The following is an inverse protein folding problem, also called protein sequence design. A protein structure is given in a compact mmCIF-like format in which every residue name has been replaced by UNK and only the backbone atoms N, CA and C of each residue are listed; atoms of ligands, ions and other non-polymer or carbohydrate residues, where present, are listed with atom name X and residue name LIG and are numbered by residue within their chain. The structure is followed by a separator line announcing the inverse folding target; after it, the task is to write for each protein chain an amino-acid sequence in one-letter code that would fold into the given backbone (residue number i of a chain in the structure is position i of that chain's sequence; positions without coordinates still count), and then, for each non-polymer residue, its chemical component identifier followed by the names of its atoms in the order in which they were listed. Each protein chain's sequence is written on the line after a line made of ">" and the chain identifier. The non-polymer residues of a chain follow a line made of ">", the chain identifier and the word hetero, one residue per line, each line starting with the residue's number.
data_IF_760909297443
#
_entry.id   IF_760909297443
#
_cell.length_a   1.000
_cell.length_b   1.000
_cell.length_c   1.000
_cell.angle_alpha   90.00
_cell.angle_beta   90.00
_cell.angle_gamma   90.00
#
_symmetry.space_group_name_H-M   'P 1'
#
loop_
_entity.id
_entity.type
_entity.pdbx_description
1 polymer ?
#
# COMPACT_ATOMS: atom_id res chain seq x y z
N UNK A 1 -2.50 43.58 -25.56
CA UNK A 1 -1.40 42.37 -25.12
C UNK A 1 -2.99 41.36 -25.45
N UNK A 2 -2.28 40.47 -25.95
CA UNK A 2 -3.89 39.23 -26.40
C UNK A 2 -3.15 38.43 -24.68
N UNK A 3 -4.06 38.09 -24.06
CA UNK A 3 -3.98 37.77 -22.42
C UNK A 3 -4.30 35.97 -22.78
N UNK A 4 -3.46 35.11 -22.86
CA UNK A 4 -2.90 33.75 -23.11
C UNK A 4 -3.27 32.91 -21.45
N UNK A 5 -4.18 32.30 -21.16
CA UNK A 5 -4.39 31.80 -19.51
C UNK A 5 -4.00 30.28 -20.00
N UNK A 6 -3.55 29.30 -19.16
CA UNK A 6 -3.09 28.14 -18.66
C UNK A 6 -4.64 27.49 -18.88
N UNK A 7 -4.38 26.53 -19.90
CA UNK A 7 -6.41 26.06 -20.42
C UNK A 7 -6.15 24.38 -19.49
N UNK A 8 -5.17 23.59 -20.15
CA UNK A 8 -4.96 22.51 -19.58
C UNK A 8 -3.71 21.99 -19.57
N UNK A 9 -3.43 21.07 -18.95
CA UNK A 9 -2.27 20.56 -18.28
C UNK A 9 -2.01 18.90 -18.78
N UNK A 10 -1.43 18.44 -19.92
CA UNK A 10 -1.28 16.99 -19.95
C UNK A 10 0.10 16.34 -19.97
N UNK A 11 0.35 14.93 -19.42
CA UNK A 11 1.24 14.41 -19.29
C UNK A 11 2.52 14.17 -20.36
N UNK A 12 2.33 13.96 -21.48
CA UNK A 12 2.76 14.36 -22.61
C UNK A 12 2.18 15.14 -24.14
N UNK A 13 2.71 15.30 -25.26
CA UNK A 13 2.23 15.97 -26.06
C UNK A 13 0.55 15.36 -26.81
N UNK A 14 0.93 13.76 -27.05
CA UNK A 14 0.26 12.71 -27.49
C UNK A 14 -1.15 12.78 -26.89
N UNK A 15 -1.02 13.08 -24.97
CA UNK A 15 -2.26 12.98 -24.46
C UNK A 15 -2.78 14.72 -24.80
N UNK A 16 -2.27 15.21 -25.47
CA UNK A 16 -2.63 16.53 -25.64
C UNK A 16 -3.31 16.71 -27.21
N UNK A 17 -3.09 16.02 -27.97
CA UNK A 17 -3.26 16.11 -29.59
C UNK A 17 -4.55 16.23 -30.02
N UNK A 18 -5.29 15.31 -29.19
CA UNK A 18 -7.14 15.67 -29.83
C UNK A 18 -7.14 16.83 -28.96
N UNK A 19 -6.78 17.83 -28.47
CA UNK A 19 -7.60 19.16 -27.81
C UNK A 19 -6.59 19.45 -28.66
N UNK A 20 -5.59 19.80 -29.01
CA UNK A 20 -4.67 20.23 -30.44
C UNK A 20 -5.10 20.26 -31.44
N UNK A 21 -5.64 19.42 -31.99
CA UNK A 21 -6.89 18.87 -32.81
C UNK A 21 -8.25 19.63 -33.25
N UNK A 22 -8.49 20.04 -32.24
CA UNK A 22 -9.99 20.58 -31.42
C UNK A 22 -9.87 22.09 -32.24
N UNK A 23 -8.59 22.21 -31.38
CA UNK A 23 -7.94 23.32 -31.64
C UNK A 23 -8.03 24.29 -32.71
N UNK A 24 -6.92 23.36 -33.71
CA UNK A 24 -6.80 24.01 -35.01
C UNK A 24 -8.22 23.76 -35.64
N UNK A 25 -8.89 22.70 -35.68
CA UNK A 25 -10.38 22.85 -36.41
C UNK A 25 -11.12 23.57 -36.44
N UNK A 26 -11.50 24.35 -35.17
CA UNK A 26 -11.85 25.69 -34.91
C UNK A 26 -11.16 26.72 -34.96
N UNK A 27 -10.01 26.99 -35.36
CA UNK A 27 -9.63 28.19 -36.03
C UNK A 27 -9.25 29.01 -34.55
N UNK A 28 -8.93 28.39 -33.54
CA UNK A 28 -9.04 28.84 -31.91
C UNK A 28 -7.30 29.28 -31.94
N UNK A 29 -6.95 30.83 -31.62
CA UNK A 29 -5.50 30.52 -31.07
C UNK A 29 -4.99 30.10 -30.03
N UNK A 30 -3.87 29.23 -30.22
CA UNK A 30 -3.31 28.71 -29.07
C UNK A 30 -1.40 28.79 -28.67
N UNK A 31 -1.46 27.87 -27.46
CA UNK A 31 0.31 27.99 -27.62
C UNK A 31 0.61 26.80 -26.80
N UNK A 32 2.12 26.55 -27.10
CA UNK A 32 1.81 24.83 -26.43
C UNK A 32 2.98 25.19 -25.29
N UNK A 33 2.95 25.20 -24.65
CA UNK A 33 4.04 25.39 -23.37
C UNK A 33 4.30 24.14 -22.57
N UNK A 34 5.66 24.06 -23.70
CA UNK A 34 6.58 22.74 -23.20
C UNK A 34 7.82 23.02 -22.05
N UNK A 35 7.80 24.42 -22.14
CA UNK A 35 8.89 24.93 -20.58
C UNK A 35 8.81 24.03 -19.35
N UNK A 36 8.20 23.59 -18.64
CA UNK A 36 8.11 22.13 -18.09
C UNK A 36 9.19 21.00 -18.04
N UNK A 37 9.62 21.17 -18.92
CA UNK A 37 10.97 19.79 -19.23
C UNK A 37 12.09 20.25 -18.76
N UNK A 38 12.46 20.71 -17.09
CA UNK A 38 13.64 21.24 -16.94
C UNK A 38 13.64 19.46 -16.22
N UNK A 39 15.28 19.18 -17.07
CA UNK A 39 15.79 18.17 -15.88
C UNK A 39 16.62 18.63 -14.67
N UNK A 40 15.91 18.52 -13.50
CA UNK A 40 16.50 18.50 -12.23
C UNK A 40 17.21 17.26 -11.99
N UNK A 41 18.55 17.22 -12.40
CA UNK A 41 19.47 16.32 -11.43
C UNK A 41 19.82 16.45 -10.06
N UNK A 42 18.69 16.24 -9.11
CA UNK A 42 18.88 16.07 -7.82
C UNK A 42 18.33 14.84 -7.13
N UNK A 43 19.60 13.88 -6.77
CA UNK A 43 19.27 12.75 -6.87
C UNK A 43 18.65 12.30 -5.24
N UNK A 44 18.21 12.96 -4.40
CA UNK A 44 17.75 12.62 -3.22
C UNK A 44 16.23 13.02 -2.83
N UNK A 45 15.22 13.45 -4.00
CA UNK A 45 14.15 13.25 -3.41
C UNK A 45 13.12 13.28 -4.69
N UNK A 46 12.66 11.49 -4.72
CA UNK A 46 11.77 11.19 -5.51
C UNK A 46 10.09 11.59 -5.20
N UNK A 47 10.47 13.07 -5.46
CA UNK A 47 9.19 13.27 -6.01
C UNK A 47 8.75 13.55 -7.44
N UNK A 48 7.83 12.77 -8.12
CA UNK A 48 7.42 12.30 -9.47
C UNK A 48 7.41 14.08 -10.00
N UNK A 49 7.72 13.74 -10.89
CA UNK A 49 8.20 14.86 -12.19
C UNK A 49 6.43 15.01 -12.12
N UNK A 50 6.36 16.76 -12.05
CA UNK A 50 5.52 17.35 -12.73
C UNK A 50 5.67 17.68 -13.72
N UNK A 51 6.10 17.07 -15.12
CA UNK A 51 6.66 17.44 -16.16
C UNK A 51 5.27 17.01 -16.94
N UNK A 52 4.90 18.12 -17.72
CA UNK A 52 4.11 17.61 -18.37
C UNK A 52 3.73 19.55 -19.43
N UNK A 53 3.17 19.06 -20.84
CA UNK A 53 2.68 19.87 -21.84
C UNK A 53 1.35 21.14 -21.34
N UNK A 54 1.87 21.90 -21.38
CA UNK A 54 0.44 23.30 -20.87
C UNK A 54 -0.08 23.59 -22.11
N UNK A 55 -1.53 23.75 -22.56
CA UNK A 55 -2.03 24.33 -23.89
C UNK A 55 -2.40 25.51 -22.97
N UNK A 56 -2.28 26.64 -24.02
CA UNK A 56 -2.53 28.07 -23.52
C UNK A 56 -3.71 28.39 -24.61
N UNK A 57 -4.73 28.96 -24.09
CA UNK A 57 -5.46 29.71 -24.83
C UNK A 57 -5.85 31.15 -24.93
N UNK A 58 -6.75 31.69 -25.12
CA UNK A 58 -7.05 32.77 -25.17
C UNK A 58 -8.35 33.03 -23.85
N UNK A 59 -8.09 34.28 -23.15
CA UNK A 59 -8.95 34.07 -21.93
C UNK A 59 -10.55 34.55 -22.70
N UNK A 60 -11.02 35.02 -23.90
CA UNK A 60 -11.71 35.52 -24.28
C UNK A 60 -12.44 33.56 -25.31
N UNK A 61 -11.59 32.82 -25.37
CA UNK A 61 -12.12 32.04 -26.39
C UNK A 61 -12.66 30.95 -25.07
N UNK A 62 -12.37 30.98 -23.87
CA UNK A 62 -12.16 29.62 -22.62
C UNK A 62 -13.77 29.09 -22.80
N UNK A 63 -14.86 30.41 -22.87
CA UNK A 63 -15.98 29.54 -22.65
C UNK A 63 -16.52 28.55 -24.08
N UNK A 64 -15.64 29.46 -25.39
CA UNK A 64 -15.96 28.22 -26.33
C UNK A 64 -15.28 27.25 -26.48
N UNK A 65 -13.93 26.65 -26.18
CA UNK A 65 -13.22 25.60 -25.71
C UNK A 65 -14.08 24.85 -25.05
N UNK A 66 -14.55 25.38 -24.03
CA UNK A 66 -14.74 24.81 -22.82
C UNK A 66 -16.37 23.89 -23.59
N UNK A 67 -17.07 24.92 -24.15
CA UNK A 67 -18.50 24.07 -25.03
C UNK A 67 -18.02 22.69 -26.17
N UNK A 68 -16.98 23.26 -26.77
CA UNK A 68 -16.20 22.26 -28.16
C UNK A 68 -15.68 21.06 -27.07
N UNK A 69 -15.13 21.36 -26.10
CA UNK A 69 -14.29 20.17 -25.32
C UNK A 69 -15.26 19.01 -24.44
N UNK A 70 -16.43 19.55 -23.91
CA UNK A 70 -17.67 18.71 -23.97
C UNK A 70 -18.14 17.70 -24.83
N UNK A 71 -18.16 18.77 -26.17
CA UNK A 71 -19.02 18.13 -26.77
C UNK A 71 -17.91 16.95 -27.49
N UNK A 72 -16.73 17.37 -27.68
CA UNK A 72 -15.59 16.06 -27.81
C UNK A 72 -16.08 14.66 -27.00
N UNK A 73 -16.16 15.57 -25.57
CA UNK A 73 -15.68 14.29 -24.44
C UNK A 73 -17.30 13.84 -24.70
N UNK A 74 -18.32 14.36 -25.15
CA UNK A 74 -19.08 13.88 -25.78
C UNK A 74 -19.77 12.58 -26.70
N UNK A 75 -18.57 12.75 -27.90
CA UNK A 75 -18.46 12.17 -29.21
C UNK A 75 -17.38 11.10 -29.07
N UNK A 76 -16.45 11.22 -28.53
CA UNK A 76 -15.22 10.69 -28.25
C UNK A 76 -15.52 9.45 -26.93
N UNK A 77 -17.00 9.45 -26.36
CA UNK A 77 -17.31 8.56 -25.57
C UNK A 77 -17.74 7.44 -26.67
N UNK A 78 -18.18 7.42 -27.83
CA UNK A 78 -18.62 6.77 -28.62
C UNK A 78 -17.78 5.81 -29.77
N UNK A 79 -16.73 5.95 -29.67
CA UNK A 79 -15.98 5.17 -30.67
C UNK A 79 -14.75 4.65 -29.54
N UNK A 80 -14.53 3.39 -29.31
CA UNK A 80 -13.84 2.61 -28.43
C UNK A 80 -13.59 2.61 -27.12
N UNK A 81 -14.36 3.07 -26.70
CA UNK A 81 -14.15 2.91 -25.16
C UNK A 81 -14.46 1.56 -24.70
N UNK A 82 -13.43 1.13 -23.84
CA UNK A 82 -13.54 -0.63 -23.48
C UNK A 82 -14.86 -0.86 -22.42
N UNK A 83 -16.02 -0.35 -22.50
CA UNK A 83 -17.15 -0.48 -21.81
C UNK A 83 -18.03 -0.49 -22.93
N UNK A 84 -17.88 -0.47 -23.84
CA UNK A 84 -19.15 -0.96 -25.20
C UNK A 84 -18.98 -2.39 -25.39
N UNK A 85 -17.32 -2.83 -24.89
CA UNK A 85 -16.96 -4.25 -25.20
C UNK A 85 -17.40 -5.04 -24.07
N UNK A 86 -18.09 -4.34 -22.68
CA UNK A 86 -18.86 -5.17 -21.67
C UNK A 86 -19.55 -5.70 -22.22
N UNK A 87 -19.90 -6.88 -21.52
CA UNK A 87 -21.40 -7.58 -21.98
C UNK A 87 -22.33 -7.07 -20.84
N UNK A 88 -23.84 -7.28 -21.48
CA UNK A 88 -24.96 -6.62 -20.47
C UNK A 88 -25.11 -6.29 -19.29
N UNK A 89 -24.67 -7.95 -18.21
CA UNK A 89 -24.34 -8.35 -16.90
C UNK A 89 -23.71 -7.51 -16.38
N UNK A 90 -22.82 -7.15 -16.99
CA UNK A 90 -20.94 -6.53 -16.74
C UNK A 90 -21.50 -4.75 -16.50
N UNK A 91 -22.24 -4.23 -17.47
CA UNK A 91 -22.73 -3.41 -17.29
C UNK A 91 -23.82 -2.70 -16.78
N UNK A 92 -25.02 -3.95 -16.19
CA UNK A 92 -25.75 -3.47 -15.07
C UNK A 92 -24.84 -3.94 -13.59
N UNK A 93 -23.90 -4.43 -13.82
CA UNK A 93 -23.09 -4.53 -12.39
C UNK A 93 -22.45 -3.05 -11.92
N UNK A 94 -21.94 -2.20 -13.60
CA UNK A 94 -21.46 -1.13 -12.94
C UNK A 94 -22.52 -0.03 -12.37
N UNK A 95 -23.76 -0.28 -12.84
CA UNK A 95 -24.87 0.44 -12.59
C UNK A 95 -25.28 0.11 -10.99
N UNK A 96 -25.13 -1.27 -10.45
CA UNK A 96 -25.76 -1.59 -9.24
C UNK A 96 -24.62 -1.34 -8.21
N UNK A 97 -22.95 -1.64 -8.58
CA UNK A 97 -22.28 -1.77 -7.73
C UNK A 97 -21.38 -0.38 -8.13
N UNK A 98 -21.84 0.97 -7.87
CA UNK A 98 -21.04 2.17 -8.79
C UNK A 98 -19.33 2.48 -7.94
N UNK A 99 -19.21 2.13 -6.94
CA UNK A 99 -18.25 2.46 -5.48
C UNK A 99 -16.62 2.00 -6.62
N UNK A 100 -16.65 1.03 -7.38
CA UNK A 100 -15.37 0.85 -8.16
C UNK A 100 -15.20 1.43 -9.02
N UNK A 101 -16.11 2.65 -9.85
CA UNK A 101 -16.43 3.25 -11.03
C UNK A 101 -16.08 4.84 -10.69
N UNK A 102 -15.59 5.20 -11.84
CA UNK A 102 -15.64 6.70 -11.77
C UNK A 102 -17.27 7.19 -12.20
N UNK A 103 -17.60 8.59 -11.39
CA UNK A 103 -18.55 9.16 -12.56
C UNK A 103 -18.85 9.05 -13.93
N UNK A 104 -17.37 9.15 -14.78
CA UNK A 104 -17.75 9.49 -16.09
C UNK A 104 -18.32 7.54 -16.08
N UNK A 105 -17.42 6.44 -16.19
CA UNK A 105 -18.16 5.35 -16.06
C UNK A 105 -19.11 5.18 -16.49
N UNK A 106 -20.09 5.46 -14.89
CA UNK A 106 -21.51 5.39 -14.40
C UNK A 106 -22.46 5.64 -15.35
N UNK A 107 -22.02 7.04 -15.90
CA UNK A 107 -23.00 7.66 -16.56
C UNK A 107 -22.74 6.99 -18.30
N UNK A 108 -21.45 7.06 -18.47
CA UNK A 108 -21.62 6.28 -20.12
C UNK A 108 -22.01 4.55 -19.87
N UNK A 109 -22.27 3.92 -18.57
CA UNK A 109 -23.11 2.09 -18.32
C UNK A 109 -24.26 2.82 -18.44
N UNK A 110 -24.70 3.92 -17.75
CA UNK A 110 -26.49 4.39 -17.82
C UNK A 110 -26.83 4.18 -19.10
N UNK A 111 -25.97 5.19 -19.91
CA UNK A 111 -26.16 5.59 -21.87
C UNK A 111 -26.45 4.09 -22.64
N UNK A 112 -25.16 3.34 -22.13
CA UNK A 112 -25.00 1.85 -22.55
C UNK A 112 -26.16 1.39 -22.77
N UNK A 113 -27.09 1.23 -21.30
CA UNK A 113 -27.81 0.49 -20.66
C UNK A 113 -29.20 0.68 -21.63
N UNK A 114 -29.45 2.02 -21.84
CA UNK A 114 -30.19 2.92 -22.05
C UNK A 114 -30.29 2.31 -23.78
N UNK A 115 -29.18 2.35 -24.66
CA UNK A 115 -29.13 1.83 -26.09
C UNK A 115 -29.53 0.92 -26.37
N UNK A 116 -28.91 -0.05 -25.21
CA UNK A 116 -28.75 -1.59 -25.68
C UNK A 116 -30.86 -2.11 -24.69
N UNK A 117 -31.39 -1.22 -24.67
CA UNK A 117 -32.63 -1.73 -23.67
C UNK A 117 -32.49 -2.51 -22.77
N UNK A 118 -31.84 -2.46 -21.77
CA UNK A 118 -31.33 -3.52 -20.69
C UNK A 118 -32.24 -3.09 -19.39
N UNK A 119 -32.94 -3.81 -19.23
CA UNK A 119 -34.08 -3.56 -18.14
C UNK A 119 -33.50 -4.88 -17.01
N UNK A 120 -32.89 -4.34 -15.73
CA UNK A 120 -32.51 -5.40 -15.09
C UNK A 120 -33.52 -5.61 -14.13
N UNK A 121 -33.54 -6.95 -14.06
CA UNK A 121 -34.50 -7.46 -12.65
C UNK A 121 -34.51 -7.79 -11.27
N UNK A 122 -35.37 -7.04 -10.73
CA UNK A 122 -34.98 -7.37 -9.74
C UNK A 122 -34.19 -8.67 -8.40
N UNK A 123 -34.43 -9.47 -9.37
CA UNK A 123 -33.32 -11.27 -8.76
C UNK A 123 -32.15 -10.91 -9.40
N UNK A 124 -31.95 -10.50 -10.65
CA UNK A 124 -30.66 -9.92 -11.20
C UNK A 124 -29.67 -8.80 -10.27
N UNK A 125 -30.28 -7.91 -10.06
CA UNK A 125 -29.85 -6.74 -9.10
C UNK A 125 -29.64 -7.04 -7.80
N UNK A 126 -30.39 -8.10 -7.39
CA UNK A 126 -30.23 -8.71 -6.02
C UNK A 126 -28.77 -9.78 -6.01
N UNK A 127 -28.96 -10.45 -7.09
CA UNK A 127 -27.70 -11.48 -7.19
C UNK A 127 -26.28 -10.76 -7.34
N UNK A 128 -26.40 -9.89 -7.99
CA UNK A 128 -25.05 -9.16 -8.30
C UNK A 128 -24.60 -8.82 -7.08
N UNK A 129 -25.08 -7.92 -6.15
CA UNK A 129 -25.15 -7.26 -4.61
C UNK A 129 -24.68 -8.38 -3.86
N UNK A 130 -25.36 -9.08 -3.74
CA UNK A 130 -25.12 -10.41 -3.10
C UNK A 130 -23.90 -10.90 -3.14
N UNK A 131 -23.14 -10.76 -4.58
CA UNK A 131 -21.81 -11.33 -5.44
C UNK A 131 -21.24 -10.60 -4.36
N UNK A 132 -21.09 -9.47 -5.13
CA UNK A 132 -20.46 -8.55 -4.50
C UNK A 132 -19.55 -8.23 -3.24
N UNK A 133 -21.14 -8.40 -1.94
CA UNK A 133 -20.98 -8.43 -0.77
C UNK A 133 -19.74 -9.85 -0.29
N UNK A 134 -20.19 -10.63 -0.78
CA UNK A 134 -19.63 -12.15 -0.83
C UNK A 134 -17.89 -11.79 -1.34
N UNK A 135 -17.69 -11.51 -2.45
CA UNK A 135 -16.22 -11.16 -2.56
C UNK A 135 -15.41 -10.23 -1.65
N UNK A 136 -16.18 -9.24 -1.16
CA UNK A 136 -15.86 -7.81 -0.23
C UNK A 136 -15.32 -8.56 1.24
N UNK A 137 -16.23 -9.75 1.35
CA UNK A 137 -16.05 -10.02 2.48
C UNK A 137 -15.05 -11.17 2.69
N UNK A 138 -14.97 -12.13 1.66
CA UNK A 138 -13.53 -12.80 1.96
C UNK A 138 -12.41 -12.09 1.12
N UNK A 139 -12.19 -10.61 0.60
CA UNK A 139 -10.97 -9.74 0.58
C UNK A 139 -10.54 -9.20 2.27
N UNK A 140 -11.65 -8.81 2.27
CA UNK A 140 -11.45 -8.44 3.94
C UNK A 140 -11.27 -9.59 5.00
N UNK A 141 -11.73 -10.84 4.81
CA UNK A 141 -11.31 -11.50 5.82
C UNK A 141 -9.79 -12.33 5.08
N UNK A 142 -9.36 -12.38 3.79
CA UNK A 142 -8.08 -12.94 3.62
C UNK A 142 -7.05 -11.53 3.71
N UNK A 143 -7.07 -10.58 4.02
CA UNK A 143 -6.56 -9.55 4.02
C UNK A 143 -6.43 -9.36 5.91
N UNK A 144 -7.19 -9.84 6.16
CA UNK A 144 -7.43 -9.80 7.97
C UNK A 144 -6.48 -10.94 8.71
N UNK A 145 -6.48 -12.23 7.15
CA UNK A 145 -5.28 -13.29 8.05
C UNK A 145 -4.02 -13.26 8.04
N UNK A 146 -4.06 -12.26 6.74
CA UNK A 146 -2.48 -12.27 6.26
C UNK A 146 -1.59 -11.24 7.49
N UNK A 147 -2.85 -10.02 7.85
CA UNK A 147 -2.01 -9.46 8.92
C UNK A 147 -1.92 -10.00 10.70
N UNK A 148 -2.91 -11.32 10.67
CA UNK A 148 -2.65 -11.80 11.86
C UNK A 148 -1.53 -12.84 11.68
N UNK A 149 -1.70 -13.65 10.47
CA UNK A 149 -0.16 -14.51 9.86
C UNK A 149 1.12 -13.81 10.27
N UNK A 150 1.40 -12.38 9.57
CA UNK A 150 2.61 -11.50 10.03
C UNK A 150 2.45 -10.97 11.56
N UNK A 151 1.14 -10.35 12.36
CA UNK A 151 1.67 -10.22 13.68
C UNK A 151 2.41 -11.62 14.59
N UNK A 152 1.58 -12.28 13.82
CA UNK A 152 2.09 -13.66 15.03
C UNK A 152 3.72 -14.05 15.05
N UNK A 153 4.06 -14.07 14.23
CA UNK A 153 5.69 -13.63 14.27
C UNK A 153 6.21 -13.33 15.10
N UNK A 154 5.65 -11.86 16.01
CA UNK A 154 6.58 -11.30 16.86
C UNK A 154 6.06 -12.13 18.17
N UNK A 155 5.08 -12.73 18.52
CA UNK A 155 4.63 -13.85 19.59
C UNK A 155 5.36 -15.04 19.51
N UNK A 156 5.58 -15.77 18.17
CA UNK A 156 6.64 -16.74 17.94
C UNK A 156 7.87 -16.33 18.05
N UNK A 157 8.46 -15.61 17.96
CA UNK A 157 9.45 -14.48 18.81
C UNK A 157 9.95 -14.64 19.99
N UNK A 158 8.93 -14.59 20.88
CA UNK A 158 8.93 -13.95 22.22
C UNK A 158 9.19 -15.38 22.64
N UNK A 159 8.38 -16.60 22.08
CA UNK A 159 7.75 -17.84 22.80
C UNK A 159 9.25 -18.47 22.48
N UNK A 160 9.70 -18.84 21.35
CA UNK A 160 10.87 -19.55 20.76
C UNK A 160 12.49 -18.76 22.01
N UNK A 161 12.29 -17.13 21.80
CA UNK A 161 13.22 -16.64 23.17
C UNK A 161 12.84 -17.06 24.17
N UNK A 162 11.99 -17.02 24.87
CA UNK A 162 11.53 -17.55 26.00
C UNK A 162 12.18 -18.96 26.35
N UNK A 163 11.74 -19.95 25.58
CA UNK A 163 12.49 -21.17 25.68
C UNK A 163 13.82 -21.56 25.60
N UNK A 164 14.51 -20.49 24.94
CA UNK A 164 16.06 -20.58 24.57
C UNK A 164 16.62 -20.24 25.99
N UNK A 165 16.02 -19.07 26.93
CA UNK A 165 16.68 -18.55 28.33
C UNK A 165 15.94 -19.88 29.33
N UNK A 166 14.90 -20.85 28.90
CA UNK A 166 14.80 -21.58 29.64
C UNK A 166 15.17 -22.77 29.68
N UNK A 167 15.74 -23.21 28.22
CA UNK A 167 17.04 -24.44 27.93
C UNK A 167 18.39 -23.69 28.45
N UNK A 168 18.50 -22.70 28.83
CA UNK A 168 20.00 -22.17 29.19
C UNK A 168 20.02 -22.33 31.06
N UNK A 169 18.84 -22.08 31.63
CA UNK A 169 18.31 -22.45 32.76
C UNK A 169 18.80 -24.24 32.93
N UNK A 170 18.41 -24.81 32.25
CA UNK A 170 18.15 -26.24 32.52
C UNK A 170 19.66 -26.90 31.74
N UNK A 171 20.52 -25.88 31.75
CA UNK A 171 21.81 -26.36 30.55
C UNK A 171 21.81 -27.47 29.68
N UNK A 172 20.77 -27.07 28.77
CA UNK A 172 20.54 -28.19 27.84
C UNK A 172 21.16 -27.43 26.79
N UNK A 173 21.59 -28.44 25.65
CA UNK A 173 22.21 -27.81 24.79
C UNK A 173 21.15 -27.59 23.29
N UNK A 174 19.62 -27.21 23.73
CA UNK A 174 18.98 -27.09 22.24
C UNK A 174 18.96 -25.13 22.04
N UNK A 175 19.39 -24.70 21.14
CA UNK A 175 18.89 -23.01 20.51
C UNK A 175 18.00 -23.50 19.51
N UNK A 176 16.99 -22.56 19.58
CA UNK A 176 16.06 -22.33 18.90
C UNK A 176 16.39 -21.08 18.20
N UNK A 177 16.97 -21.30 16.74
CA UNK A 177 17.04 -20.29 15.99
C UNK A 177 16.61 -19.03 16.00
N UNK A 178 15.46 -18.99 15.84
CA UNK A 178 14.61 -17.74 15.78
C UNK A 178 14.34 -17.17 16.94
N UNK A 179 14.76 -17.23 18.08
CA UNK A 179 15.69 -16.46 19.03
C UNK A 179 16.31 -15.38 18.98
N UNK A 180 15.88 -14.25 20.48
CA UNK A 180 16.49 -13.01 19.84
C UNK A 180 18.13 -13.21 20.06
N UNK A 181 18.88 -12.29 19.48
CA UNK A 181 20.45 -11.97 19.48
C UNK A 181 20.67 -11.37 20.46
N UNK A 182 20.12 -10.34 20.95
CA UNK A 182 19.77 -9.40 22.15
C UNK A 182 19.87 -10.34 23.49
N UNK A 183 19.25 -11.70 23.56
CA UNK A 183 19.31 -12.21 24.41
C UNK A 183 20.99 -13.06 24.69
N UNK A 184 21.63 -13.15 23.72
CA UNK A 184 22.70 -13.45 23.50
C UNK A 184 23.43 -12.72 24.00
N UNK A 185 23.23 -11.46 23.65
CA UNK A 185 24.66 -10.10 24.27
C UNK A 185 24.47 -9.92 25.79
N UNK A 186 23.13 -9.99 26.24
CA UNK A 186 22.83 -9.68 27.82
C UNK A 186 23.35 -10.90 28.37
N UNK A 187 22.96 -12.42 28.49
CA UNK A 187 23.46 -13.58 29.03
C UNK A 187 25.09 -13.44 28.68
N UNK A 188 25.81 -12.96 27.42
CA UNK A 188 27.42 -13.06 27.26
C UNK A 188 28.27 -12.08 28.09
N UNK A 189 27.71 -10.93 27.97
CA UNK A 189 27.70 -9.29 28.80
C UNK A 189 27.98 -9.93 30.27
N UNK A 190 26.78 -10.30 30.48
CA UNK A 190 26.93 -10.34 32.26
C UNK A 190 27.69 -11.62 32.80
N UNK A 191 27.94 -12.94 31.84
CA UNK A 191 29.27 -13.93 32.26
C UNK A 191 30.54 -13.45 31.76
N UNK A 192 30.87 -12.28 31.12
CA UNK A 192 32.33 -11.84 31.03
C UNK A 192 32.25 -11.05 32.20
N UNK A 193 31.11 -9.87 32.62
CA UNK A 193 31.55 -9.46 33.97
C UNK A 193 31.86 -10.32 35.00
N UNK A 194 31.33 -11.33 35.23
CA UNK A 194 31.12 -12.39 36.16
C UNK A 194 32.58 -12.55 36.01
N UNK A 195 33.16 -12.89 34.96
CA UNK A 195 34.57 -13.08 34.96
C UNK A 195 35.88 -12.35 35.56
N UNK A 196 35.29 -11.12 34.98
CA UNK A 196 36.09 -9.98 35.72
C UNK A 196 35.92 -9.67 37.43
N UNK A 197 34.65 -9.47 37.70
CA UNK A 197 34.51 -9.04 39.03
C UNK A 197 34.35 -10.04 40.04
N UNK A 198 34.33 -11.78 40.01
CA UNK A 198 33.59 -12.26 40.39
C UNK A 198 32.65 -12.48 41.08
N UNK A 199 31.93 -11.59 40.45
CA UNK A 199 30.14 -11.01 41.05
C UNK A 199 28.61 -11.64 40.31
N UNK A 200 28.36 -13.17 40.96
CA UNK A 200 27.34 -13.71 40.02
C UNK A 200 25.95 -12.85 39.37
N UNK A 201 25.83 -12.70 38.30
CA UNK A 201 24.60 -11.81 37.69
C UNK A 201 23.86 -12.43 36.71
N UNK A 202 23.65 -14.01 36.59
CA UNK A 202 22.79 -14.68 35.77
C UNK A 202 21.62 -14.56 35.93
N UNK A 203 21.16 -14.36 37.35
CA UNK A 203 19.69 -14.21 37.76
C UNK A 203 19.03 -12.85 36.92
N UNK A 204 20.19 -11.87 37.52
CA UNK A 204 19.59 -10.57 36.29
C UNK A 204 20.04 -10.57 34.88
N UNK A 205 20.49 -11.51 34.09
CA UNK A 205 20.63 -11.69 32.87
C UNK A 205 19.30 -12.56 32.04
N UNK A 206 19.25 -13.37 33.46
CA UNK A 206 17.82 -14.20 33.04
C UNK A 206 16.48 -13.08 32.97
N UNK A 207 16.53 -12.48 34.17
CA UNK A 207 15.57 -11.21 34.15
C UNK A 207 15.61 -10.49 32.95
N UNK A 208 16.56 -10.17 32.37
CA UNK A 208 16.65 -8.85 31.50
C UNK A 208 16.33 -9.64 30.12
N UNK A 209 16.55 -10.72 29.92
CA UNK A 209 15.88 -11.18 28.91
C UNK A 209 14.74 -11.87 28.55
N UNK A 210 13.84 -12.50 30.00
CA UNK A 210 12.75 -12.40 29.66
C UNK A 210 11.73 -10.92 29.79
N UNK A 211 12.41 -9.96 29.85
CA UNK A 211 11.79 -8.46 29.81
C UNK A 211 11.64 -8.11 28.24
N UNK A 212 13.10 -8.52 27.74
CA UNK A 212 13.16 -8.29 26.29
C UNK A 212 12.32 -9.26 25.73
N UNK A 213 12.25 -10.23 25.74
CA UNK A 213 11.30 -11.36 25.11
C UNK A 213 9.62 -10.66 25.44
N UNK A 214 9.82 -10.53 26.47
CA UNK A 214 8.01 -9.86 27.07
C UNK A 214 8.00 -8.60 26.11
N UNK A 215 8.79 -7.90 25.63
CA UNK A 215 8.08 -6.75 24.77
C UNK A 215 7.86 -6.92 23.39
N UNK A 216 8.31 -8.09 23.41
CA UNK A 216 7.56 -8.58 21.73
C UNK A 216 6.62 -8.61 22.08
N UNK A 217 5.84 -9.79 22.83
CA UNK A 217 4.44 -10.00 23.50
C UNK A 217 3.78 -8.47 23.13
N UNK A 218 3.98 -7.70 23.69
CA UNK A 218 3.25 -6.55 23.73
C UNK A 218 3.37 -5.82 22.24
N UNK A 219 4.62 -5.94 22.20
CA UNK A 219 4.45 -5.67 20.63
C UNK A 219 3.55 -6.27 19.36
N UNK A 220 3.74 -7.44 19.73
CA UNK A 220 2.24 -8.70 19.36
C UNK A 220 0.72 -8.01 19.28
N UNK A 221 0.29 -7.67 20.97
CA UNK A 221 -0.79 -7.42 21.22
C UNK A 221 -0.81 -5.72 20.78
N UNK A 222 -0.51 -5.11 20.12
CA UNK A 222 -0.49 -3.34 20.07
C UNK A 222 -1.09 -3.90 18.42
N UNK A 223 -0.23 -4.48 17.67
CA UNK A 223 0.24 -4.90 16.31
C UNK A 223 -1.23 -5.58 15.64
N UNK A 224 -1.67 -6.43 16.48
CA UNK A 224 -2.68 -7.16 16.46
C UNK A 224 -4.40 -6.37 16.41
N UNK A 225 -3.85 -5.20 17.39
CA UNK A 225 -5.09 -3.87 17.20
C UNK A 225 -4.96 -3.39 16.51
N UNK A 226 -3.90 -3.19 15.43
CA UNK A 226 -4.19 -2.02 14.42
C UNK A 226 -2.74 -1.05 14.18
N UNK A 227 -1.78 -1.09 15.84
CA UNK A 227 -1.39 -0.13 15.43
C UNK A 227 0.19 -0.55 14.37
N UNK A 228 0.03 0.27 13.69
CA UNK A 228 1.61 -0.07 12.36
C UNK A 228 2.51 0.69 13.07
N UNK A 229 2.62 1.42 13.54
CA UNK A 229 3.79 2.19 14.21
C UNK A 229 4.90 1.24 15.04
N UNK A 230 3.65 0.49 16.21
CA UNK A 230 4.71 -0.31 17.13
C UNK A 230 4.65 -1.54 16.21
N UNK A 231 3.96 -2.24 15.29
CA UNK A 231 4.63 -2.65 13.94
C UNK A 231 5.67 -2.75 13.47
N UNK A 232 5.73 -1.82 12.86
CA UNK A 232 7.19 -0.97 12.32
C UNK A 232 8.22 -1.18 13.39
N UNK A 233 7.91 -0.22 13.87
CA UNK A 233 9.28 -0.64 15.76
C UNK A 233 9.82 -2.40 15.73
N UNK A 234 8.72 -3.09 16.17
CA UNK A 234 9.13 -4.14 16.28
C UNK A 234 9.60 -5.26 15.16
N UNK A 235 9.41 -4.66 13.97
CA UNK A 235 10.53 -4.75 12.81
C UNK A 235 11.73 -5.03 12.59
N UNK A 236 11.78 -3.15 12.35
CA UNK A 236 13.34 -2.57 12.99
C UNK A 236 13.85 -3.13 13.93
N UNK A 237 13.52 -3.46 15.10
CA UNK A 237 14.46 -4.17 16.41
C UNK A 237 14.60 -5.74 15.68
N UNK A 238 13.49 -5.90 15.54
CA UNK A 238 14.29 -7.67 14.88
C UNK A 238 15.27 -7.72 13.57
N UNK A 239 15.33 -6.40 12.64
CA UNK A 239 16.18 -6.50 11.74
C UNK A 239 17.32 -6.14 12.14
N UNK A 240 17.64 -5.06 13.97
CA UNK A 240 19.01 -4.88 14.10
C UNK A 240 19.32 -5.95 14.63
N UNK A 241 18.45 -7.05 15.05
CA UNK A 241 18.71 -7.95 16.02
C UNK A 241 19.48 -9.04 15.31
N UNK A 242 19.08 -9.25 14.11
CA UNK A 242 19.84 -9.78 13.09
C UNK A 242 20.88 -9.83 12.88
N UNK A 243 21.73 -8.73 13.29
CA UNK A 243 23.05 -7.96 12.87
C UNK A 243 24.05 -8.72 13.83
N UNK A 244 23.32 -8.82 15.35
CA UNK A 244 24.03 -10.14 16.14
C UNK A 244 24.83 -11.25 15.49
N UNK A 245 23.90 -11.77 14.89
CA UNK A 245 24.34 -13.66 14.47
C UNK A 245 25.46 -13.24 13.55
N UNK A 246 25.32 -11.87 12.27
CA UNK A 246 26.52 -11.58 11.63
C UNK A 246 27.83 -11.49 12.63
N UNK A 247 28.03 -11.27 13.42
CA UNK A 247 29.10 -11.34 14.38
C UNK A 247 29.66 -12.55 14.86
N UNK A 248 28.81 -13.71 15.28
CA UNK A 248 28.90 -14.70 15.60
C UNK A 248 28.71 -16.10 14.68
N UNK A 249 28.78 -15.83 12.97
CA UNK A 249 29.07 -16.29 11.71
C UNK A 249 27.70 -16.77 11.65
N UNK A 250 26.67 -17.41 12.65
CA UNK A 250 25.55 -18.36 12.57
C UNK A 250 24.67 -17.71 11.71
N UNK A 251 24.99 -18.19 10.03
CA UNK A 251 24.21 -18.28 9.26
C UNK A 251 22.66 -19.09 9.15
N UNK A 252 22.41 -19.79 10.13
CA UNK A 252 21.41 -20.14 10.35
C UNK A 252 20.32 -19.65 11.08
N UNK A 253 20.60 -18.85 12.08
CA UNK A 253 19.98 -17.86 12.77
C UNK A 253 19.47 -16.31 11.32
N UNK A 254 20.76 -16.07 11.16
CA UNK A 254 20.40 -14.75 9.73
C UNK A 254 19.52 -15.71 8.92
N UNK A 255 19.29 -16.96 8.28
CA UNK A 255 18.79 -17.23 7.46
C UNK A 255 16.95 -17.02 8.02
N UNK A 256 16.78 -17.85 9.22
CA UNK A 256 15.43 -17.56 9.98
C UNK A 256 15.47 -16.34 10.24
N UNK A 257 15.93 -15.54 10.83
CA UNK A 257 15.49 -13.53 10.81
C UNK A 257 15.28 -13.36 9.57
N UNK A 258 15.85 -13.41 8.65
CA UNK A 258 15.50 -12.99 7.08
C UNK A 258 14.17 -13.53 6.58
N UNK A 259 13.44 -15.11 6.64
CA UNK A 259 12.42 -15.68 6.65
C UNK A 259 11.26 -15.06 7.18
N UNK A 260 11.55 -14.43 9.09
CA UNK A 260 10.46 -14.17 9.57
C UNK A 260 10.15 -12.72 9.15
N UNK A 261 11.11 -12.18 9.10
CA UNK A 261 10.66 -10.53 8.37
C UNK A 261 10.51 -10.40 7.65
N UNK A 262 10.12 -11.58 6.23
CA UNK A 262 9.58 -10.95 5.40
C UNK A 262 8.24 -11.44 5.51
N UNK A 263 7.76 -12.60 6.38
CA UNK A 263 6.37 -12.62 7.07
C UNK A 263 5.91 -11.40 8.08
N UNK A 264 6.84 -10.74 8.56
CA UNK A 264 6.71 -9.83 9.36
C UNK A 264 6.36 -8.44 8.05
N UNK A 265 7.23 -8.73 6.94
CA UNK A 265 7.05 -7.31 6.09
C UNK A 265 5.36 -7.67 5.11
N UNK A 266 5.13 -8.66 4.61
CA UNK A 266 3.63 -9.11 4.32
C UNK A 266 2.44 -8.88 5.18
N UNK A 267 2.52 -8.80 6.34
CA UNK A 267 1.63 -8.48 7.13
C UNK A 267 1.63 -7.17 7.63
N UNK A 268 2.57 -6.26 7.59
CA UNK A 268 2.53 -4.86 7.89
C UNK A 268 2.47 -4.00 6.62
N UNK A 269 2.85 -4.63 5.45
CA UNK A 269 1.80 -4.18 3.90
C UNK A 269 0.78 -4.58 4.16
N UNK A 270 -0.20 -5.54 4.18
CA UNK A 270 -1.64 -5.77 4.18
C UNK A 270 -2.29 -4.36 5.52
N UNK A 271 -1.72 -4.51 6.60
CA UNK A 271 -1.80 -3.69 8.01
C UNK A 271 -1.75 -1.58 7.08
N UNK A 272 -1.02 -1.74 6.07
CA UNK A 272 -1.08 -0.33 5.90
C UNK A 272 -2.20 0.19 4.79
N UNK A 273 -2.18 -1.11 3.81
CA UNK A 273 -3.45 -1.40 2.76
C UNK A 273 -4.90 -1.12 3.27
N UNK A 274 -5.22 -1.65 4.28
CA UNK A 274 -6.15 -1.90 5.20
C UNK A 274 -6.56 -0.22 5.64
N UNK A 275 -5.22 0.12 6.37
CA UNK A 275 -6.03 1.52 6.90
C UNK A 275 -6.19 2.75 5.82
N UNK A 276 -5.38 2.31 4.75
CA UNK A 276 -5.73 3.38 3.59
C UNK A 276 -7.08 3.09 3.23
N UNK A 277 -7.31 1.97 2.81
CA UNK A 277 -8.70 1.96 2.47
C UNK A 277 -9.88 2.07 3.72
N UNK A 278 -10.01 2.37 5.02
CA UNK A 278 -10.77 2.70 5.83
C UNK A 278 -10.63 4.27 6.13
N UNK A 279 -9.77 4.82 5.69
CA UNK A 279 -9.48 6.25 5.62
C UNK A 279 -10.07 6.92 4.64
N UNK A 280 -10.14 6.13 3.25
CA UNK A 280 -10.86 6.81 2.24
C UNK A 280 -12.24 6.94 2.43
N UNK A 281 -13.41 5.80 2.87
CA UNK A 281 -13.75 5.59 3.29
C UNK A 281 -15.14 7.30 3.83
N UNK A 282 -13.81 7.24 5.05
CA UNK A 282 -13.95 7.90 6.22
C UNK A 282 -14.10 9.72 5.16
N UNK A 283 -13.91 9.57 4.32
CA UNK A 283 -13.76 11.34 3.75
C UNK A 283 -15.28 11.04 2.81
N UNK A 284 -15.58 10.47 2.20
CA UNK A 284 -16.55 10.34 1.18
C UNK A 284 -18.13 10.69 2.52
#
# INVERSE_FOLDING_TARGET
>A
MEDFIDYQKFPTLDDASTLIDLLDANQILFKIDDSAIRFSVDSRNKNILEDGVIIKILASDKAKVDQLNLRIHETAINDGHFMYTLSDNDIIDVIVNPEEWTEREIKLAKQIAEDRSLKPTAELIKSLRKTKHIEDSEKERKQTKIISNGTSWFLWIAILSSLNIVALIFKQNINFVIGLGTNYVIIGTMDAIRRITGTNFTALAIILSFLVSGLFILIWNKSKKGNHKVYLIGMIWYGLDTLIFITSKDWYSIGFHIFALIGLYGGYKALLTKRKETKNIEKE
#
